data_IF_557154566490
#
_entry.id   IF_557154566490
#
_cell.length_a   1.000
_cell.length_b   1.000
_cell.length_c   1.000
_cell.angle_alpha   90.00
_cell.angle_beta   90.00
_cell.angle_gamma   90.00
#
_symmetry.space_group_name_H-M   'P 1'
#
loop_
_entity.id
_entity.type
_entity.pdbx_description
1 polymer ?
#
# COMPACT_ATOMS: atom_id res chain seq x y z
N UNK A 1 56.67 4.47 -24.64
CA UNK A 1 55.81 4.84 -23.72
C UNK A 1 54.11 5.07 -25.01
N UNK A 2 53.34 4.91 -24.53
CA UNK A 2 51.82 4.28 -25.27
C UNK A 2 50.77 5.08 -24.17
N UNK A 3 51.04 6.47 -24.37
CA UNK A 3 49.94 7.10 -23.44
C UNK A 3 48.42 6.60 -23.61
N UNK A 4 47.88 6.47 -22.73
CA UNK A 4 46.01 5.30 -22.75
C UNK A 4 45.67 6.84 -22.64
N UNK A 5 44.88 7.34 -23.94
CA UNK A 5 43.98 8.34 -23.55
C UNK A 5 42.60 7.86 -22.92
N UNK A 6 42.01 8.47 -21.54
CA UNK A 6 41.38 8.17 -20.49
C UNK A 6 40.06 9.16 -21.24
N UNK A 7 39.15 7.81 -21.98
CA UNK A 7 37.58 8.23 -22.42
C UNK A 7 36.95 8.79 -21.15
N UNK A 8 36.14 9.78 -21.61
CA UNK A 8 35.64 10.14 -20.20
C UNK A 8 34.17 9.85 -20.56
N UNK A 9 33.19 9.23 -19.17
CA UNK A 9 32.07 8.68 -19.37
C UNK A 9 31.06 9.89 -20.06
N UNK A 10 29.96 9.08 -20.64
CA UNK A 10 28.67 9.53 -21.61
C UNK A 10 28.15 10.65 -20.87
N UNK A 11 27.67 11.78 -21.11
CA UNK A 11 27.01 12.74 -20.79
C UNK A 11 26.18 12.39 -20.12
N UNK A 12 25.28 12.28 -18.71
CA UNK A 12 23.86 11.58 -18.69
C UNK A 12 22.87 12.50 -19.22
N UNK A 13 22.22 12.27 -19.46
CA UNK A 13 20.99 13.40 -20.43
C UNK A 13 20.08 14.03 -19.44
N UNK A 14 20.28 15.31 -19.33
CA UNK A 14 19.15 16.01 -18.49
C UNK A 14 17.47 15.62 -18.11
N UNK A 15 17.44 15.18 -17.14
CA UNK A 15 16.30 14.59 -16.79
C UNK A 15 14.72 15.67 -17.31
N UNK A 16 15.11 16.37 -17.94
CA UNK A 16 13.98 17.33 -18.10
C UNK A 16 13.14 16.95 -19.10
N UNK A 17 13.26 15.58 -19.99
CA UNK A 17 12.70 14.60 -21.02
C UNK A 17 11.61 13.78 -20.41
N UNK A 18 11.44 13.78 -18.94
CA UNK A 18 10.19 12.78 -18.29
C UNK A 18 8.84 13.28 -18.17
N UNK A 19 9.13 14.62 -18.70
CA UNK A 19 7.69 15.34 -18.06
C UNK A 19 6.70 15.48 -19.58
N UNK A 20 6.51 14.92 -20.37
CA UNK A 20 5.56 14.70 -21.74
C UNK A 20 5.05 13.63 -21.55
N UNK A 21 4.07 13.54 -20.51
CA UNK A 21 3.23 12.80 -20.49
C UNK A 21 1.89 13.60 -21.31
N UNK A 22 2.03 13.38 -22.34
CA UNK A 22 0.70 14.24 -23.02
C UNK A 22 -0.72 13.27 -21.99
N UNK A 23 -1.61 13.02 -22.06
CA UNK A 23 -2.64 12.72 -21.64
C UNK A 23 -3.10 12.00 -22.82
N UNK A 24 -2.82 11.06 -23.46
CA UNK A 24 -4.09 10.28 -23.66
C UNK A 24 -5.15 10.49 -24.17
N UNK A 25 -6.02 10.99 -24.57
CA UNK A 25 -7.27 11.63 -24.84
C UNK A 25 -8.07 9.80 -24.29
N UNK A 26 -8.47 10.25 -22.76
CA UNK A 26 -8.99 9.12 -22.49
C UNK A 26 -10.48 8.90 -23.05
N UNK A 27 -10.37 7.87 -23.81
CA UNK A 27 -11.64 7.72 -25.06
C UNK A 27 -13.03 7.95 -24.10
N UNK A 28 -13.38 8.64 -24.07
CA UNK A 28 -14.86 8.49 -22.95
C UNK A 28 -14.61 8.00 -21.30
N UNK A 29 -14.26 8.26 -20.60
CA UNK A 29 -15.22 7.71 -19.29
C UNK A 29 -16.18 7.83 -19.87
N UNK A 30 -17.27 6.87 -19.48
CA UNK A 30 -18.60 6.46 -19.94
C UNK A 30 -19.11 7.29 -18.89
N UNK A 31 -19.69 8.63 -19.20
CA UNK A 31 -20.70 9.51 -18.01
C UNK A 31 -21.50 8.03 -17.76
N UNK A 32 -21.53 7.75 -16.59
CA UNK A 32 -22.86 6.71 -16.24
C UNK A 32 -24.20 7.62 -16.61
N UNK A 33 -24.54 7.66 -18.02
CA UNK A 33 -25.65 7.98 -18.04
C UNK A 33 -27.04 7.56 -17.60
N UNK A 34 -27.70 8.58 -16.77
CA UNK A 34 -28.63 8.27 -16.09
C UNK A 34 -29.40 7.51 -16.86
N UNK A 35 -29.25 6.29 -17.01
CA UNK A 35 -31.00 5.15 -18.35
C UNK A 35 -32.33 5.66 -17.54
N UNK A 36 -33.30 5.55 -18.38
CA UNK A 36 -34.73 6.08 -17.63
C UNK A 36 -34.72 5.59 -16.77
N UNK A 37 -34.76 6.07 -15.35
CA UNK A 37 -35.73 5.74 -14.49
C UNK A 37 -36.24 4.56 -14.41
N UNK A 38 -35.18 3.78 -13.30
CA UNK A 38 -35.57 2.64 -12.35
C UNK A 38 -34.74 1.33 -12.73
N UNK A 39 -33.85 1.25 -13.85
CA UNK A 39 -32.88 0.06 -14.26
C UNK A 39 -31.93 0.00 -13.05
N UNK A 40 -31.75 -0.40 -12.07
CA UNK A 40 -30.61 -1.03 -11.15
C UNK A 40 -29.38 -1.63 -12.63
N UNK A 41 -28.38 -1.12 -13.00
CA UNK A 41 -27.55 -1.54 -13.59
C UNK A 41 -26.84 -2.38 -12.19
N UNK A 42 -26.84 -3.70 -13.45
CA UNK A 42 -26.15 -5.07 -12.39
C UNK A 42 -24.73 -4.69 -12.04
N UNK A 43 -24.08 -5.27 -11.02
CA UNK A 43 -22.41 -4.59 -10.91
C UNK A 43 -22.02 -5.63 -11.85
N UNK A 44 -20.98 -4.76 -12.62
CA UNK A 44 -20.23 -5.53 -13.83
C UNK A 44 -19.08 -6.05 -13.30
N UNK A 45 -19.40 -7.84 -12.90
CA UNK A 45 -18.16 -8.60 -12.41
C UNK A 45 -17.16 -8.52 -13.23
N UNK A 46 -15.88 -8.09 -12.13
CA UNK A 46 -14.68 -8.35 -13.04
C UNK A 46 -14.11 -10.05 -13.15
N UNK A 47 -14.40 -10.36 -14.53
CA UNK A 47 -14.09 -11.71 -14.35
C UNK A 47 -12.50 -11.47 -15.17
N UNK A 48 -11.73 -12.42 -14.54
CA UNK A 48 -10.03 -12.67 -15.35
C UNK A 48 -10.35 -13.44 -16.37
N UNK A 49 -9.76 -12.90 -17.44
CA UNK A 49 -10.15 -13.79 -19.37
C UNK A 49 -9.13 -14.50 -18.93
N UNK A 50 -8.08 -14.40 -18.51
CA UNK A 50 -7.40 -16.13 -18.26
C UNK A 50 -7.12 -17.04 -17.46
N UNK A 51 -8.03 -16.99 -16.27
CA UNK A 51 -8.43 -18.30 -15.28
C UNK A 51 -10.16 -18.49 -15.15
N UNK A 52 -11.04 -17.34 -15.57
CA UNK A 52 -12.62 -17.76 -15.69
C UNK A 52 -12.78 -17.48 -14.01
N UNK A 53 -11.70 -16.59 -13.37
CA UNK A 53 -12.07 -16.12 -11.74
C UNK A 53 -13.04 -15.01 -11.40
N UNK A 54 -13.96 -14.81 -11.45
CA UNK A 54 -14.93 -13.73 -11.10
C UNK A 54 -14.33 -13.16 -9.88
N UNK A 55 -14.18 -11.97 -9.69
CA UNK A 55 -14.08 -10.81 -8.83
C UNK A 55 -15.25 -10.12 -8.33
N UNK A 56 -15.69 -10.67 -7.07
CA UNK A 56 -17.01 -9.28 -6.62
C UNK A 56 -16.46 -8.37 -5.66
N UNK A 57 -16.55 -7.31 -6.32
CA UNK A 57 -15.94 -6.16 -5.31
C UNK A 57 -17.50 -5.64 -4.51
N UNK A 58 -17.73 -5.83 -3.22
CA UNK A 58 -18.99 -4.89 -2.69
C UNK A 58 -19.16 -3.83 -3.90
N UNK A 59 -20.20 -3.14 -3.44
CA UNK A 59 -20.50 -1.71 -3.67
C UNK A 59 -20.13 -0.45 -2.64
N UNK A 60 -19.40 -0.96 -1.94
CA UNK A 60 -18.54 -0.04 -1.07
C UNK A 60 -16.94 0.05 -1.80
N UNK A 61 -16.73 -1.07 -1.75
CA UNK A 61 -15.55 -0.75 -2.68
C UNK A 61 -15.68 -0.41 -3.74
N UNK A 62 -17.08 -0.26 -4.79
CA UNK A 62 -17.44 0.59 -6.11
C UNK A 62 -17.36 1.81 -5.42
N UNK A 63 -17.95 1.72 -5.11
CA UNK A 63 -18.11 3.91 -4.36
C UNK A 63 -16.67 4.16 -4.10
N UNK A 64 -15.95 3.82 -3.07
CA UNK A 64 -14.73 4.27 -2.85
C UNK A 64 -13.95 3.87 -4.21
N UNK A 65 -13.82 3.37 -5.07
CA UNK A 65 -13.21 3.23 -6.45
C UNK A 65 -13.36 4.47 -6.91
N UNK A 66 -14.49 4.32 -6.93
CA UNK A 66 -14.85 5.80 -8.64
C UNK A 66 -15.23 7.42 -7.71
N UNK A 67 -15.23 7.13 -6.62
CA UNK A 67 -15.34 8.33 -5.86
C UNK A 67 -14.63 8.58 -4.56
N UNK A 68 -13.32 8.34 -5.22
CA UNK A 68 -12.16 8.25 -3.92
C UNK A 68 -12.47 9.46 -2.80
N UNK A 69 -12.18 9.15 -1.53
CA UNK A 69 -12.53 10.41 -0.01
C UNK A 69 -10.71 10.33 -0.58
N UNK A 70 -10.58 11.52 0.20
CA UNK A 70 -9.15 12.33 0.54
C UNK A 70 -8.11 12.09 -0.51
N UNK A 71 -8.40 11.65 -1.61
CA UNK A 71 -7.31 11.28 -2.69
C UNK A 71 -7.05 12.86 -3.72
N UNK A 72 -5.51 13.10 -3.83
CA UNK A 72 -5.44 14.23 -3.79
C UNK A 72 -4.35 14.00 -5.48
N UNK A 73 -5.19 14.64 -6.29
CA UNK A 73 -4.43 14.52 -7.31
C UNK A 73 -3.36 15.48 -8.18
N UNK A 74 -3.28 16.47 -7.24
CA UNK A 74 -1.99 17.95 -7.60
C UNK A 74 -1.32 17.29 -6.29
N UNK A 75 0.05 18.00 -6.59
CA UNK A 75 1.01 18.00 -5.32
C UNK A 75 0.72 19.15 -4.55
N UNK A 76 0.52 18.87 -3.16
CA UNK A 76 0.32 19.30 -1.50
C UNK A 76 1.23 20.61 -1.73
N UNK A 77 0.77 21.28 -1.37
CA UNK A 77 1.47 22.29 -0.40
C UNK A 77 1.78 21.48 1.26
N UNK A 78 2.78 20.83 0.70
CA UNK A 78 3.84 20.63 2.19
C UNK A 78 3.77 21.06 3.53
N UNK A 79 3.76 22.22 3.54
CA UNK A 79 3.87 23.05 4.53
C UNK A 79 2.42 23.13 5.53
N UNK A 80 1.65 22.83 4.91
CA UNK A 80 -0.08 22.36 5.71
C UNK A 80 0.31 21.16 5.97
N UNK A 81 0.87 20.27 6.00
CA UNK A 81 0.84 19.05 7.18
C UNK A 81 2.26 18.54 7.67
N UNK A 82 1.85 17.90 8.64
CA UNK A 82 3.38 18.07 9.85
C UNK A 82 3.12 16.80 9.87
N UNK A 83 3.08 15.70 8.87
CA UNK A 83 3.53 14.29 8.72
C UNK A 83 3.27 13.68 7.53
N UNK A 84 4.23 12.66 6.70
CA UNK A 84 4.29 12.25 5.76
C UNK A 84 4.85 10.96 5.59
N UNK A 85 3.83 9.84 5.32
CA UNK A 85 4.32 8.58 4.79
C UNK A 85 4.16 8.17 3.85
N UNK A 86 5.66 7.57 2.56
CA UNK A 86 5.58 6.86 1.63
C UNK A 86 6.33 5.25 1.76
N UNK A 87 5.13 4.28 0.98
CA UNK A 87 5.48 3.15 0.84
C UNK A 87 5.29 2.11 -0.69
N UNK A 88 6.07 2.12 -1.01
CA UNK A 88 5.74 1.39 -2.29
C UNK A 88 5.79 -0.50 -1.89
N UNK A 89 5.04 -0.96 -2.77
CA UNK A 89 5.05 -2.54 -2.84
C UNK A 89 5.67 -3.17 -4.23
N UNK A 90 6.91 -3.77 -3.61
CA UNK A 90 7.40 -4.34 -4.78
C UNK A 90 6.78 -5.86 -5.55
N UNK A 91 5.76 -6.35 -5.13
CA UNK A 91 5.02 -7.37 -5.51
C UNK A 91 4.01 -6.64 -6.98
N UNK A 92 3.54 -5.89 -6.58
CA UNK A 92 2.17 -5.22 -7.50
C UNK A 92 2.51 -4.11 -7.65
N UNK A 93 4.07 -3.42 -7.51
CA UNK A 93 4.57 -2.25 -8.00
C UNK A 93 3.63 -0.79 -7.44
N UNK A 94 2.83 -0.80 -6.42
CA UNK A 94 1.80 -0.11 -6.44
C UNK A 94 2.85 1.30 -5.17
N UNK A 95 2.51 2.35 -5.46
CA UNK A 95 3.07 2.83 -4.26
C UNK A 95 2.11 3.92 -3.67
N UNK A 96 2.53 3.95 -2.43
CA UNK A 96 1.27 4.74 -1.91
C UNK A 96 2.14 5.60 -1.05
N UNK A 97 1.58 7.54 -1.20
CA UNK A 97 1.97 8.19 -0.41
C UNK A 97 0.85 9.12 0.86
N UNK A 98 1.37 8.65 1.85
CA UNK A 98 -0.13 9.60 3.15
C UNK A 98 0.79 11.18 3.80
N UNK A 99 -0.58 11.90 3.62
CA UNK A 99 -0.13 13.41 4.44
C UNK A 99 -1.19 13.54 5.35
N UNK A 100 -0.75 13.88 6.38
CA UNK A 100 -1.36 13.75 7.86
C UNK A 100 -1.01 15.37 8.33
N UNK A 101 -2.46 15.78 8.82
CA UNK A 101 -2.31 17.30 9.71
C UNK A 101 -2.70 16.73 10.94
N UNK A 102 -2.03 16.13 11.67
CA UNK A 102 -2.36 16.36 13.31
C UNK A 102 -2.21 17.38 13.88
N UNK A 103 -3.14 17.73 14.91
CA UNK A 103 -3.72 18.88 16.13
C UNK A 103 -2.48 18.41 17.03
N UNK A 104 -1.50 19.43 17.31
CA UNK A 104 0.02 18.84 17.74
C UNK A 104 -0.94 18.49 19.69
N UNK A 105 -1.85 19.59 19.78
CA UNK A 105 -2.24 19.16 21.73
C UNK A 105 -3.38 18.20 21.87
N UNK A 106 -4.03 17.65 20.89
CA UNK A 106 -4.79 16.43 21.24
C UNK A 106 -4.66 15.25 20.49
N UNK A 107 -3.42 15.15 19.59
CA UNK A 107 -2.63 14.33 18.72
C UNK A 107 -4.04 13.98 17.82
N UNK A 108 -5.20 14.68 17.83
CA UNK A 108 -6.43 14.07 16.49
C UNK A 108 -5.66 14.44 15.53
N UNK A 109 -5.98 13.42 14.11
CA UNK A 109 -5.93 13.60 12.61
C UNK A 109 -6.95 14.43 11.94
N UNK A 110 -6.68 15.69 11.94
CA UNK A 110 -7.85 16.62 11.14
C UNK A 110 -8.05 16.28 9.99
N UNK A 111 -6.84 16.01 9.24
CA UNK A 111 -6.58 15.41 7.71
C UNK A 111 -5.63 14.57 7.44
N UNK A 112 -6.47 13.90 6.86
CA UNK A 112 -5.25 12.65 5.81
C UNK A 112 -5.80 12.77 4.36
N UNK A 113 -4.44 13.38 3.98
CA UNK A 113 -4.78 13.09 2.11
C UNK A 113 -3.55 12.00 1.33
N UNK A 114 -3.79 11.45 0.47
CA UNK A 114 -3.38 10.54 0.04
C UNK A 114 -3.50 10.35 -1.54
N UNK A 115 -1.89 9.73 -2.17
CA UNK A 115 -1.67 9.22 -3.45
C UNK A 115 -1.37 8.04 -3.84
N UNK A 116 -2.03 7.34 -4.51
CA UNK A 116 -1.47 6.28 -5.62
C UNK A 116 -1.51 5.73 -6.75
N UNK A 117 -0.62 5.37 -7.05
CA UNK A 117 -0.27 4.17 -8.57
C UNK A 117 -1.07 3.42 -8.39
N UNK A 118 -1.83 2.48 -7.36
CA UNK A 118 -1.97 1.47 -7.06
C UNK A 118 -3.33 1.06 -7.69
N UNK A 119 -3.85 -0.68 -7.49
CA UNK A 119 -4.83 -0.74 -8.57
C UNK A 119 -6.30 -0.80 -7.35
N UNK A 120 -7.63 -0.85 -7.91
CA UNK A 120 -8.59 -0.29 -7.51
C UNK A 120 -8.70 -0.62 -6.28
N UNK A 121 -8.32 -2.08 -5.83
CA UNK A 121 -8.43 -2.16 -4.28
C UNK A 121 -7.70 -1.52 -3.35
N UNK A 122 -6.39 -1.12 -3.87
CA UNK A 122 -5.36 -0.08 -2.83
C UNK A 122 -5.97 1.17 -3.25
N UNK A 123 -6.88 2.03 -3.75
CA UNK A 123 -7.34 3.13 -3.75
C UNK A 123 -8.69 2.84 -3.26
N UNK A 124 -9.97 2.14 -3.08
CA UNK A 124 -10.98 1.81 -2.29
C UNK A 124 -10.23 1.79 -0.79
N UNK A 125 -9.42 0.58 -0.31
CA UNK A 125 -8.53 0.36 0.81
C UNK A 125 -8.07 2.00 1.68
N UNK A 126 -7.30 2.71 0.97
CA UNK A 126 -7.25 3.99 1.18
C UNK A 126 -8.36 5.20 1.65
N UNK A 127 -9.02 4.95 0.36
CA UNK A 127 -10.11 5.94 0.81
C UNK A 127 -11.14 5.64 1.88
N UNK A 128 -11.32 4.52 2.04
CA UNK A 128 -12.51 3.99 3.15
C UNK A 128 -11.41 3.96 4.45
N UNK A 129 -10.33 3.66 4.96
CA UNK A 129 -9.40 3.77 6.18
C UNK A 129 -8.83 5.48 6.43
N UNK A 130 -9.09 6.56 4.87
CA UNK A 130 -8.75 7.72 5.12
C UNK A 130 -10.30 8.43 5.99
N UNK A 131 -11.68 8.14 5.61
CA UNK A 131 -12.46 8.61 6.24
C UNK A 131 -12.22 8.17 7.46
N UNK A 132 -12.05 6.52 7.77
CA UNK A 132 -12.06 6.06 9.88
C UNK A 132 -11.26 6.75 10.23
N UNK A 133 -10.34 7.24 9.90
CA UNK A 133 -9.59 8.20 10.67
C UNK A 133 -9.74 10.02 10.75
N UNK A 134 -10.47 10.24 9.74
CA UNK A 134 -10.64 11.74 9.84
C UNK A 134 -12.27 11.64 10.15
N UNK A 135 -12.68 11.16 10.45
CA UNK A 135 -14.50 10.60 10.64
C UNK A 135 -14.48 11.35 12.17
N UNK A 136 -15.76 11.81 12.58
CA UNK A 136 -16.34 12.28 13.93
C UNK A 136 -15.01 12.89 14.25
N UNK A 137 -14.38 13.80 13.96
CA UNK A 137 -13.75 14.85 14.74
C UNK A 137 -12.12 14.30 14.45
N UNK A 138 -12.08 13.45 13.85
CA UNK A 138 -10.66 12.77 13.47
C UNK A 138 -10.09 11.69 15.18
N UNK A 139 -9.55 10.51 14.75
CA UNK A 139 -8.71 9.87 15.75
C UNK A 139 -7.60 10.35 16.27
N UNK A 140 -7.68 9.77 17.74
CA UNK A 140 -6.22 10.20 18.50
C UNK A 140 -4.86 9.38 17.46
N UNK A 141 -3.99 9.60 17.18
CA UNK A 141 -2.91 8.81 16.27
C UNK A 141 -2.93 7.22 17.14
N UNK A 142 -2.26 6.80 18.34
CA UNK A 142 -2.52 5.99 18.87
C UNK A 142 -3.73 4.87 18.52
N UNK A 143 -4.74 5.51 18.49
CA UNK A 143 -5.92 4.48 18.18
C UNK A 143 -6.19 4.32 16.54
N UNK A 144 -6.03 5.13 15.67
CA UNK A 144 -5.39 4.54 14.31
C UNK A 144 -4.39 4.23 13.94
N UNK A 145 -3.26 3.62 14.78
CA UNK A 145 -2.34 2.83 14.64
C UNK A 145 -2.90 1.83 15.11
N UNK A 146 -4.04 1.62 15.91
CA UNK A 146 -4.78 0.14 16.41
C UNK A 146 -5.52 -0.47 15.13
N UNK A 147 -5.65 0.45 14.09
CA UNK A 147 -6.76 0.07 12.70
C UNK A 147 -5.74 -0.95 12.02
N UNK A 148 -6.28 -1.82 12.06
CA UNK A 148 -5.61 -3.23 11.25
C UNK A 148 -6.23 -3.49 9.52
N UNK A 149 -5.50 -3.91 8.59
CA UNK A 149 -5.70 -3.84 7.67
C UNK A 149 -7.27 -5.02 7.58
N UNK A 150 -7.77 -5.79 8.68
CA UNK A 150 -8.70 -6.73 8.60
C UNK A 150 -9.86 -5.41 9.07
N UNK A 151 -10.02 -4.48 9.99
CA UNK A 151 -11.33 -3.60 10.29
C UNK A 151 -11.50 -2.45 8.82
N UNK A 152 -10.27 -2.15 7.99
CA UNK A 152 -10.65 -1.79 6.28
C UNK A 152 -11.03 -2.64 5.79
N UNK A 153 -10.80 -3.68 5.67
CA UNK A 153 -11.81 -5.13 5.04
C UNK A 153 -12.69 -5.15 5.68
N UNK A 154 -13.24 -5.45 6.69
CA UNK A 154 -14.87 -5.27 7.09
C UNK A 154 -15.24 -3.80 6.75
N UNK A 155 -15.01 -2.62 6.73
CA UNK A 155 -15.96 -1.44 6.42
C UNK A 155 -15.79 -1.51 4.82
N UNK A 156 -15.38 -2.04 4.00
CA UNK A 156 -15.44 -2.14 2.59
C UNK A 156 -16.38 -3.47 2.27
N UNK A 157 -16.78 -4.01 3.28
CA UNK A 157 -17.62 -5.44 2.67
C UNK A 157 -16.81 -6.52 2.26
N UNK A 158 -15.78 -6.73 2.53
CA UNK A 158 -14.59 -7.73 2.20
C UNK A 158 -13.57 -7.42 1.06
N UNK A 159 -12.79 -7.93 0.84
CA UNK A 159 -12.03 -7.94 -0.51
C UNK A 159 -12.00 -9.30 -1.09
N UNK A 160 -11.34 -9.43 -2.16
CA UNK A 160 -10.56 -10.71 -2.86
C UNK A 160 -9.56 -10.92 -2.04
N UNK A 161 -9.35 -12.59 -1.35
CA UNK A 161 -8.44 -12.82 -0.71
C UNK A 161 -6.66 -12.44 -1.41
N UNK A 162 -6.93 -12.45 -2.76
CA UNK A 162 -5.27 -11.87 -3.10
C UNK A 162 -5.15 -10.50 -3.52
N UNK A 163 -5.94 -9.90 -2.94
CA UNK A 163 -6.36 -8.49 -2.64
C UNK A 163 -6.20 -7.87 -1.43
N UNK A 164 -5.62 -8.90 0.03
CA UNK A 164 -5.61 -8.45 1.00
C UNK A 164 -4.27 -7.11 1.45
N UNK A 165 -3.19 -7.50 0.67
CA UNK A 165 -2.04 -6.66 0.57
C UNK A 165 -2.15 -5.47 0.20
N UNK A 166 -3.53 -5.13 -0.57
CA UNK A 166 -3.99 -3.55 -0.92
C UNK A 166 -4.60 -3.01 0.57
N UNK A 167 -4.85 -2.97 1.52
CA UNK A 167 -5.41 -2.64 2.48
C UNK A 167 -4.07 -2.91 3.57
N UNK A 168 -3.09 -3.47 3.33
CA UNK A 168 -1.84 -3.24 3.90
C UNK A 168 -0.74 -2.38 3.71
N UNK A 169 -0.83 -1.95 2.43
CA UNK A 169 -0.21 -0.78 1.95
C UNK A 169 -0.97 0.74 2.36
N UNK A 170 -1.70 0.45 2.60
CA UNK A 170 -2.90 2.08 3.43
C UNK A 170 -1.93 1.98 4.84
N UNK A 171 -1.87 0.58 5.37
CA UNK A 171 -2.10 0.53 6.96
C UNK A 171 0.00 1.04 6.93
N UNK A 172 0.90 0.70 6.19
CA UNK A 172 2.12 0.81 6.36
C UNK A 172 2.65 2.36 5.75
N UNK A 173 1.99 2.55 5.09
CA UNK A 173 2.33 4.56 4.63
C UNK A 173 1.45 4.96 5.46
N UNK A 174 0.30 4.51 6.10
CA UNK A 174 -0.18 5.62 7.76
C UNK A 174 0.77 5.05 9.10
N UNK A 175 1.57 4.39 9.18
CA UNK A 175 2.68 4.04 9.65
C UNK A 175 3.63 4.39 9.87
N UNK A 176 4.26 4.70 8.51
CA UNK A 176 5.40 6.09 8.09
C UNK A 176 4.99 7.57 8.33
N UNK A 177 3.73 7.87 7.77
CA UNK A 177 3.41 9.30 8.40
C UNK A 177 3.48 9.18 9.75
N UNK A 178 2.74 8.18 10.75
CA UNK A 178 3.01 8.42 12.42
C UNK A 178 4.06 8.28 12.64
N UNK A 179 5.13 8.13 12.28
CA UNK A 179 6.88 8.04 12.21
C UNK A 179 7.34 8.95 12.35
N UNK A 180 6.92 10.01 10.96
CA UNK A 180 7.49 11.23 10.51
C UNK A 180 6.94 12.09 11.72
N UNK A 181 5.81 12.01 12.54
CA UNK A 181 5.04 13.11 13.04
C UNK A 181 5.42 13.06 14.46
N UNK A 182 6.48 11.35 14.45
CA UNK A 182 6.82 11.45 16.39
C UNK A 182 8.25 11.85 16.13
N UNK A 183 9.33 11.46 14.74
CA UNK A 183 10.54 12.34 14.66
C UNK A 183 10.44 13.67 14.76
N UNK A 184 9.31 14.39 14.18
CA UNK A 184 9.33 15.80 13.97
C UNK A 184 8.64 16.34 15.84
N UNK A 185 8.37 15.60 16.08
CA UNK A 185 7.64 16.04 17.89
C UNK A 185 8.87 15.82 18.93
N UNK A 186 10.07 15.26 18.48
CA UNK A 186 11.08 14.25 19.41
C UNK A 186 10.38 13.33 20.40
N UNK A 187 9.33 12.46 19.73
CA UNK A 187 8.38 11.74 20.64
C UNK A 187 9.15 10.03 20.00
N UNK A 188 10.83 10.15 20.06
CA UNK A 188 11.44 9.10 19.52
C UNK A 188 11.17 7.60 20.30
N UNK A 189 10.73 7.73 21.17
CA UNK A 189 10.19 6.24 22.11
C UNK A 189 8.45 5.84 21.37
N UNK A 190 8.31 6.18 20.94
CA UNK A 190 6.75 5.64 20.00
C UNK A 190 7.09 5.53 18.46
N UNK A 191 8.52 5.76 18.14
CA UNK A 191 8.74 5.53 16.37
C UNK A 191 8.56 3.76 16.41
N UNK A 192 7.77 3.50 15.60
CA UNK A 192 7.43 1.99 15.03
C UNK A 192 8.43 1.47 14.52
N UNK A 193 9.49 0.79 15.04
CA UNK A 193 10.63 0.31 14.14
C UNK A 193 10.03 -1.39 13.20
N UNK A 194 9.95 -1.01 12.05
CA UNK A 194 9.61 -2.12 11.19
C UNK A 194 11.04 -1.88 10.61
N UNK A 195 11.52 -3.65 11.19
CA UNK A 195 12.56 -3.82 11.25
C UNK A 195 13.15 -4.95 9.72
N UNK A 196 13.63 -4.38 8.55
CA UNK A 196 13.78 -5.78 7.88
C UNK A 196 14.66 -6.67 8.50
N UNK A 197 14.77 -7.32 9.14
CA UNK A 197 15.56 -8.46 9.86
C UNK A 197 15.90 -9.51 8.86
N UNK A 198 17.07 -9.25 8.60
CA UNK A 198 17.64 -11.01 7.67
C UNK A 198 17.45 -11.96 8.07
N UNK A 199 16.49 -12.91 7.37
CA UNK A 199 16.50 -14.09 7.83
C UNK A 199 17.48 -15.32 7.05
N UNK A 200 17.32 -15.07 6.15
CA UNK A 200 18.63 -15.67 5.11
C UNK A 200 19.76 -15.07 4.89
N UNK A 201 20.76 -14.93 6.02
CA UNK A 201 21.84 -14.21 5.17
C UNK A 201 22.85 -14.69 3.96
N UNK A 202 22.45 -16.00 3.68
CA UNK A 202 23.16 -16.42 2.56
C UNK A 202 22.28 -15.80 1.22
N UNK A 203 20.97 -15.83 1.31
CA UNK A 203 20.16 -15.20 0.16
C UNK A 203 19.78 -13.51 0.21
N UNK A 204 20.15 -13.13 1.57
CA UNK A 204 19.72 -11.51 1.70
C UNK A 204 18.59 -11.69 1.87
N UNK A 205 17.28 -12.89 2.24
CA UNK A 205 16.11 -12.93 2.18
C UNK A 205 15.46 -12.04 3.81
N UNK A 206 15.27 -11.22 4.17
CA UNK A 206 14.64 -10.57 5.10
C UNK A 206 13.54 -11.41 5.76
N UNK A 207 12.25 -10.86 6.88
CA UNK A 207 10.96 -11.02 7.34
C UNK A 207 10.10 -10.60 6.32
N UNK A 208 10.69 -9.24 5.99
CA UNK A 208 9.94 -8.52 5.42
C UNK A 208 9.33 -9.13 3.76
N UNK A 209 10.53 -9.79 2.89
CA UNK A 209 10.13 -10.62 1.54
C UNK A 209 9.06 -12.22 2.01
N UNK A 210 9.55 -12.27 3.84
CA UNK A 210 8.78 -13.23 3.90
C UNK A 210 7.45 -13.14 4.35
N UNK A 211 6.88 -12.23 4.45
CA UNK A 211 5.51 -11.16 4.99
C UNK A 211 5.06 -10.84 3.56
N UNK A 212 5.81 -10.29 2.44
CA UNK A 212 4.90 -9.80 1.10
C UNK A 212 5.33 -11.47 0.20
N UNK A 213 6.14 -12.20 0.40
CA UNK A 213 5.21 -13.89 0.03
C UNK A 213 3.93 -13.81 0.46
N UNK A 214 3.94 -14.09 2.01
CA UNK A 214 2.53 -14.68 2.72
C UNK A 214 1.68 -13.75 2.29
N UNK A 215 1.66 -12.51 1.56
CA UNK A 215 0.25 -11.71 1.61
C UNK A 215 0.17 -11.71 0.21
N UNK A 216 0.98 -12.63 -0.49
CA UNK A 216 0.75 -12.61 -2.13
C UNK A 216 0.16 -14.26 -2.32
N UNK A 217 0.08 -14.84 -1.10
CA UNK A 217 -1.02 -16.29 -0.97
C UNK A 217 0.13 -17.61 -0.62
N UNK A 218 1.46 -17.38 -0.63
CA UNK A 218 2.25 -18.12 -0.37
C UNK A 218 2.13 -18.65 1.42
N UNK A 219 0.79 -19.65 1.60
CA UNK A 219 0.59 -19.65 2.85
C UNK A 219 1.27 -21.15 3.64
N UNK A 220 2.49 -21.35 3.10
CA UNK A 220 2.97 -22.93 3.34
C UNK A 220 4.57 -22.42 3.15
N UNK A 221 5.18 -23.57 4.27
CA UNK A 221 6.79 -23.24 3.94
C UNK A 221 7.15 -23.57 2.49
N UNK A 222 6.54 -24.50 1.40
CA UNK A 222 6.86 -25.13 0.40
C UNK A 222 6.60 -23.89 -0.73
N UNK A 223 5.52 -23.08 -0.19
CA UNK A 223 5.08 -21.95 -1.55
C UNK A 223 5.96 -20.76 -0.98
N UNK A 224 6.85 -20.53 0.24
CA UNK A 224 7.29 -19.54 0.11
C UNK A 224 8.65 -19.91 0.12
N UNK A 225 9.26 -21.45 0.01
CA UNK A 225 10.51 -21.68 -0.36
C UNK A 225 10.53 -21.61 -2.05
N UNK A 226 9.50 -22.06 -2.29
CA UNK A 226 9.13 -22.22 -4.17
C UNK A 226 9.65 -20.54 -5.10
N UNK A 227 9.10 -19.15 -4.10
CA UNK A 227 8.67 -17.92 -4.12
C UNK A 227 10.54 -17.48 -4.02
N UNK A 228 11.22 -17.37 -2.72
CA UNK A 228 12.18 -16.73 -2.28
C UNK A 228 13.37 -17.57 -2.20
N UNK A 229 13.18 -19.30 -2.56
CA UNK A 229 14.34 -19.82 -2.17
C UNK A 229 14.68 -20.21 -0.63
N UNK A 230 13.84 -19.52 0.45
CA UNK A 230 14.41 -19.21 1.79
C UNK A 230 14.82 -20.28 2.28
N UNK A 231 15.77 -20.55 3.19
CA UNK A 231 16.45 -21.83 3.96
C UNK A 231 17.03 -23.41 2.58
N UNK A 232 17.27 -22.75 1.17
CA UNK A 232 17.48 -23.75 0.62
C UNK A 232 19.20 -23.32 0.54
N UNK A 233 20.01 -24.27 1.48
CA UNK A 233 20.95 -24.91 1.59
C UNK A 233 21.89 -24.00 3.53
N UNK A 234 20.58 -23.81 4.06
CA UNK A 234 20.60 -23.20 5.75
C UNK A 234 18.98 -23.55 6.40
N UNK A 235 19.11 -24.95 6.68
CA UNK A 235 18.36 -25.31 7.14
C UNK A 235 17.77 -25.17 8.55
N UNK A 236 18.85 -24.72 9.08
CA UNK A 236 18.62 -24.31 10.55
C UNK A 236 17.84 -22.99 10.64
N UNK A 237 17.34 -22.28 9.38
CA UNK A 237 16.35 -21.16 9.90
C UNK A 237 15.19 -21.77 9.55
N UNK A 238 14.82 -22.93 9.32
CA UNK A 238 13.38 -23.24 8.64
C UNK A 238 12.48 -23.22 9.65
N UNK A 239 12.66 -23.59 10.82
CA UNK A 239 11.91 -23.39 12.03
C UNK A 239 11.38 -21.90 12.30
N UNK A 240 12.37 -20.94 12.09
CA UNK A 240 11.89 -19.52 11.72
C UNK A 240 11.16 -19.40 10.95
N UNK A 241 11.50 -19.36 9.84
CA UNK A 241 10.50 -19.10 8.58
C UNK A 241 9.30 -19.77 8.67
N UNK A 242 8.83 -20.88 9.20
CA UNK A 242 7.25 -21.41 9.99
C UNK A 242 6.90 -20.55 10.59
N UNK A 243 7.85 -20.19 11.65
CA UNK A 243 6.91 -19.36 12.63
C UNK A 243 6.67 -17.70 12.30
N UNK A 244 7.76 -17.51 11.25
CA UNK A 244 6.89 -16.06 10.33
C UNK A 244 6.29 -16.33 9.29
N UNK A 245 5.95 -17.36 8.72
CA UNK A 245 4.81 -17.22 8.03
C UNK A 245 3.29 -17.65 8.25
N UNK A 246 3.40 -18.41 10.10
CA UNK A 246 2.59 -18.41 10.95
C UNK A 246 1.68 -17.17 11.44
N UNK A 247 3.04 -16.38 11.86
CA UNK A 247 2.68 -14.98 11.94
C UNK A 247 2.02 -13.86 11.11
N UNK A 248 2.66 -14.17 10.30
CA UNK A 248 1.75 -13.14 9.30
C UNK A 248 0.23 -13.93 8.88
N UNK A 249 0.53 -15.63 8.90
CA UNK A 249 -1.13 -15.89 8.58
C UNK A 249 -2.05 -15.30 9.67
N UNK A 250 -1.63 -15.46 10.53
CA UNK A 250 -2.55 -15.34 11.51
C UNK A 250 -2.89 -13.21 11.60
N UNK A 251 -1.57 -12.63 11.54
CA UNK A 251 -1.86 -11.36 11.45
C UNK A 251 -2.63 -10.48 10.50
N UNK A 252 -3.16 -10.98 9.26
CA UNK A 252 -3.56 -11.32 7.35
C UNK A 252 -4.91 -11.55 7.77
N UNK A 253 -5.00 -12.81 7.75
CA UNK A 253 -5.81 -13.97 7.39
C UNK A 253 -6.24 -14.57 8.83
N UNK A 254 -6.37 -14.18 9.78
CA UNK A 254 -6.52 -15.26 11.76
C UNK A 254 -7.87 -14.36 11.98
#
# INVERSE_FOLDING_TARGET
>A
MIEQEKQAPPAVAPVDAVNQYTPHQTSAVASVGTGPAGEKVAPVDVVNQFTGEKWYYSDIVKEHFFNPRNLMLEDPDESTYNAKGMVGSPACGDLMVMWLKIEPATERITELKWRTFGCASAISATSIFSVMVTENGGMKIDDALKVRPQHIMERLGGLPNRKIHCSVLADKAFRKAANDFFHRTGQHGRVIVEGDRVVDPKLNITDHDIEEAVLEGAMDLDAVQRKLKVGVGSPEIIAEVEQLIRFYKEKYYG
#
